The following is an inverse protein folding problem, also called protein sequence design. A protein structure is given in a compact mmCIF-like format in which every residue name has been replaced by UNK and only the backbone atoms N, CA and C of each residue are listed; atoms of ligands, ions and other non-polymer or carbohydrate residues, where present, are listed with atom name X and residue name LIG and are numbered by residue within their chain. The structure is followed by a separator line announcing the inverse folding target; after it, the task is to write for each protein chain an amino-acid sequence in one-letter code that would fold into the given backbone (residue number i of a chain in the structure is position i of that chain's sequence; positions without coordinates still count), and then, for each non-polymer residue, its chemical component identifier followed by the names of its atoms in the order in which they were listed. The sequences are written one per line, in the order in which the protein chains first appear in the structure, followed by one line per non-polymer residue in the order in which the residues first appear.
data_IF_367595881833
#
_entry.id   IF_367595881833
#
_cell.length_a   1.000
_cell.length_b   1.000
_cell.length_c   1.000
_cell.angle_alpha   90.00
_cell.angle_beta   90.00
_cell.angle_gamma   90.00
#
_symmetry.space_group_name_H-M   'P 1'
#
loop_
_entity.id
_entity.type
_entity.pdbx_description
1 polymer ?
#
# COMPACT_ATOMS: atom_id res chain seq x y z
N UNK A 1 2.20 2.39 14.63
CA UNK A 1 1.31 1.23 15.52
C UNK A 1 1.94 0.12 16.08
N UNK A 2 2.64 -0.25 14.86
CA UNK A 2 3.41 -1.60 15.43
C UNK A 2 4.88 -1.74 15.52
N UNK A 3 5.86 -0.30 15.02
CA UNK A 3 6.96 -0.57 15.40
C UNK A 3 7.17 0.34 16.66
N UNK A 4 8.37 0.33 17.29
CA UNK A 4 8.86 1.59 18.68
C UNK A 4 10.26 1.61 17.61
N UNK A 5 11.02 2.22 18.53
CA UNK A 5 12.38 2.69 18.40
C UNK A 5 13.18 1.23 18.39
N UNK A 6 14.28 1.19 17.89
CA UNK A 6 14.93 -0.16 17.48
C UNK A 6 14.41 -1.03 16.89
N UNK A 7 13.10 -0.84 15.85
CA UNK A 7 12.49 -1.72 15.31
C UNK A 7 12.89 -1.45 14.00
N UNK A 8 13.03 -2.45 12.84
CA UNK A 8 12.55 -2.25 11.30
C UNK A 8 11.54 -2.76 10.05
N UNK A 9 11.24 -2.30 9.24
CA UNK A 9 10.56 -2.70 8.09
C UNK A 9 11.42 -2.92 6.55
N UNK A 10 10.97 -3.73 5.85
CA UNK A 10 10.89 -4.03 4.65
C UNK A 10 10.56 -3.12 3.92
N UNK A 11 11.11 -2.14 2.77
CA UNK A 11 9.90 -2.12 1.69
C UNK A 11 10.41 -1.90 0.82
N UNK A 12 9.55 -2.34 -0.40
CA UNK A 12 9.79 -1.97 -2.10
C UNK A 12 10.44 -0.41 -2.35
N UNK A 13 11.35 -0.58 -3.17
CA UNK A 13 12.19 0.60 -3.30
C UNK A 13 11.02 1.38 -4.70
N UNK A 14 10.23 0.80 -5.28
CA UNK A 14 9.04 1.48 -5.79
C UNK A 14 7.89 1.90 -5.44
N UNK A 15 7.67 2.74 -4.87
CA UNK A 15 6.89 3.21 -3.51
C UNK A 15 6.75 4.70 -3.85
N UNK A 16 5.66 5.40 -3.02
CA UNK A 16 5.45 6.34 -3.48
C UNK A 16 6.21 7.09 -2.51
N UNK A 17 6.77 8.42 -3.52
CA UNK A 17 7.90 9.33 -3.00
C UNK A 17 7.41 10.13 -1.38
N UNK A 18 6.25 10.15 -1.08
CA UNK A 18 6.01 10.72 0.39
C UNK A 18 6.61 9.10 1.29
N UNK A 19 6.08 8.43 0.89
CA UNK A 19 5.99 7.11 2.18
C UNK A 19 7.36 6.64 2.05
N UNK A 20 8.31 7.04 1.36
CA UNK A 20 9.92 6.44 0.97
C UNK A 20 10.65 7.83 1.96
N UNK A 21 10.10 8.63 1.63
CA UNK A 21 10.56 10.06 2.79
C UNK A 21 10.22 9.31 4.32
N UNK A 22 9.09 9.61 4.33
CA UNK A 22 8.78 8.95 5.54
C UNK A 22 9.92 7.61 6.23
N UNK A 23 9.73 6.36 5.56
CA UNK A 23 10.49 5.37 6.06
C UNK A 23 12.13 5.47 5.86
N UNK A 24 12.18 7.14 5.14
CA UNK A 24 13.96 7.20 5.03
C UNK A 24 14.58 7.85 6.01
N UNK A 25 13.51 9.07 6.11
CA UNK A 25 14.52 10.08 6.59
C UNK A 25 13.63 10.49 7.97
N UNK A 26 12.18 10.28 7.81
CA UNK A 26 11.54 10.69 8.78
C UNK A 26 11.41 9.87 10.39
N UNK A 27 11.25 8.51 9.99
CA UNK A 27 11.14 7.58 10.88
C UNK A 27 12.69 7.20 11.52
N UNK A 28 13.97 7.45 10.80
CA UNK A 28 15.10 6.94 11.84
C UNK A 28 14.93 8.24 12.88
N UNK A 29 14.66 9.18 12.80
CA UNK A 29 14.73 10.21 13.60
C UNK A 29 14.19 9.25 15.60
N UNK A 30 13.18 8.69 14.82
CA UNK A 30 12.73 7.90 15.94
C UNK A 30 12.77 6.66 16.32
N UNK A 31 14.13 6.43 15.29
CA UNK A 31 14.52 5.02 16.01
C UNK A 31 13.75 3.88 15.27
N UNK A 32 13.17 3.64 13.89
CA UNK A 32 12.67 3.08 13.02
C UNK A 32 13.38 2.74 12.08
N UNK A 33 14.00 1.78 11.67
CA UNK A 33 14.96 1.70 10.07
C UNK A 33 14.55 1.09 8.99
N UNK A 34 14.62 1.41 7.95
CA UNK A 34 13.95 0.36 6.69
C UNK A 34 15.15 0.12 5.81
N UNK A 35 14.99 -1.24 5.13
CA UNK A 35 16.06 -1.69 4.03
C UNK A 35 15.04 -1.24 2.78
N UNK A 36 15.26 -0.96 1.94
CA UNK A 36 14.43 -0.89 0.69
C UNK A 36 14.89 -1.67 -0.52
N UNK A 37 14.14 -2.56 -0.92
CA UNK A 37 15.04 -3.58 -1.70
C UNK A 37 13.85 -3.62 -3.41
N UNK A 38 14.26 -4.19 -4.06
CA UNK A 38 14.04 -4.36 -5.64
C UNK A 38 13.33 -5.48 -5.43
N UNK A 39 11.65 -4.76 -5.81
CA UNK A 39 10.85 -6.14 -5.97
C UNK A 39 10.50 -7.06 -6.86
N UNK A 40 11.62 -6.76 -8.12
CA UNK A 40 11.53 -7.50 -9.03
C UNK A 40 12.26 -9.08 -9.00
N UNK A 41 12.85 -9.30 -7.85
CA UNK A 41 13.64 -10.43 -7.42
C UNK A 41 13.02 -10.43 -5.74
N UNK A 42 12.08 -11.22 -5.29
CA UNK A 42 11.07 -11.85 -4.15
C UNK A 42 12.55 -12.02 -3.05
N UNK A 43 13.82 -12.51 -3.71
CA UNK A 43 14.50 -13.05 -2.79
C UNK A 43 15.33 -12.04 -1.95
N UNK A 44 15.45 -10.87 -2.83
CA UNK A 44 15.32 -9.58 -2.09
C UNK A 44 14.55 -9.20 -0.67
N UNK A 45 13.61 -9.79 -0.53
CA UNK A 45 12.82 -9.31 0.82
C UNK A 45 13.12 -10.40 1.71
N UNK A 46 13.54 -11.50 1.32
CA UNK A 46 13.44 -12.99 2.11
C UNK A 46 14.84 -12.39 2.97
N UNK A 47 16.08 -12.16 2.06
CA UNK A 47 17.34 -11.34 2.84
C UNK A 47 17.15 -10.38 3.26
N UNK A 48 16.64 -9.09 3.22
CA UNK A 48 16.21 -8.36 4.16
C UNK A 48 15.74 -8.48 5.40
N UNK A 49 14.74 -8.98 5.53
CA UNK A 49 14.13 -9.31 6.79
C UNK A 49 15.36 -10.18 7.91
N UNK A 50 15.09 -9.02 9.17
CA UNK A 50 15.86 -9.21 10.45
C UNK A 50 14.78 -9.65 11.61
N UNK A 51 15.50 -10.08 12.70
CA UNK A 51 14.85 -10.76 13.54
C UNK A 51 14.00 -9.52 14.40
N UNK A 52 14.10 -8.09 14.36
CA UNK A 52 13.53 -6.79 14.34
C UNK A 52 12.59 -6.70 13.74
N UNK A 53 12.34 -7.08 12.30
CA UNK A 53 11.07 -6.82 11.38
C UNK A 53 10.16 -6.67 11.84
N UNK A 54 9.20 -5.49 11.81
CA UNK A 54 7.83 -5.94 11.55
C UNK A 54 6.97 -6.04 10.60
N UNK A 55 7.55 -5.33 9.57
CA UNK A 55 6.43 -4.99 8.56
C UNK A 55 7.44 -5.45 7.47
N UNK A 56 6.61 -6.01 6.03
CA UNK A 56 6.78 -6.15 5.03
C UNK A 56 5.35 -5.03 3.98
N UNK A 57 5.99 -4.12 3.46
CA UNK A 57 5.60 -2.65 2.70
C UNK A 57 5.54 -2.51 1.44
N UNK A 58 4.79 -2.66 0.75
CA UNK A 58 4.83 -2.21 -1.22
C UNK A 58 3.51 -1.81 -1.40
N UNK A 59 3.70 -1.26 -2.89
CA UNK A 59 2.08 -0.76 -3.07
C UNK A 59 1.96 -1.79 -4.43
N UNK A 60 0.15 -1.50 -4.85
CA UNK A 60 -0.13 -2.94 -5.99
C UNK A 60 0.45 -2.50 -7.33
N UNK A 61 0.33 -1.01 -7.35
CA UNK A 61 0.79 -0.70 -8.90
C UNK A 61 2.21 0.48 -8.25
N UNK A 62 2.82 0.15 -8.39
CA UNK A 62 4.36 1.15 -8.51
C UNK A 62 4.54 2.60 -9.35
N UNK A 63 4.73 3.30 -8.65
CA UNK A 63 4.72 5.31 -9.27
C UNK A 63 6.16 5.81 -9.31
N UNK A 64 6.03 5.89 -10.48
CA UNK A 64 5.46 6.07 -11.97
C UNK A 64 5.42 5.04 -12.76
N UNK A 65 6.39 4.25 -12.35
CA UNK A 65 7.01 3.03 -13.07
C UNK A 65 5.74 1.50 -13.62
N UNK A 66 4.36 1.99 -12.70
CA UNK A 66 3.18 0.58 -13.17
C UNK A 66 3.78 -0.38 -12.80
N UNK A 67 4.74 -1.00 -12.27
CA UNK A 67 5.27 -2.50 -11.98
C UNK A 67 4.46 -3.20 -10.89
N UNK A 68 4.38 -4.18 -11.32
CA UNK A 68 3.05 -4.95 -10.56
C UNK A 68 3.97 -5.96 -9.36
N UNK A 69 3.99 -6.35 -8.15
CA UNK A 69 4.41 -6.95 -7.39
C UNK A 69 3.97 -8.38 -7.04
N UNK A 70 3.98 -9.75 -6.83
CA UNK A 70 3.57 -10.92 -6.98
C UNK A 70 3.42 -10.58 -5.35
N UNK A 71 1.73 -10.50 -4.97
CA UNK A 71 1.40 -10.51 -3.60
C UNK A 71 1.52 -11.57 -3.04
N UNK A 72 1.04 -12.62 -3.42
CA UNK A 72 0.64 -13.73 -2.89
C UNK A 72 1.86 -14.08 -2.45
N UNK A 73 3.15 -13.97 -3.23
CA UNK A 73 4.72 -14.28 -3.19
C UNK A 73 5.14 -14.35 -1.87
N UNK A 74 4.63 -12.55 -1.92
CA UNK A 74 5.14 -11.75 -0.90
C UNK A 74 4.67 -12.09 0.71
N UNK A 75 3.74 -12.24 0.76
CA UNK A 75 2.61 -12.77 2.08
C UNK A 75 2.90 -13.35 2.66
N UNK A 76 3.52 -14.59 1.52
CA UNK A 76 4.32 -16.22 1.92
C UNK A 76 5.10 -15.66 2.35
N UNK A 77 6.41 -14.80 2.49
CA UNK A 77 7.48 -14.79 2.94
C UNK A 77 7.30 -13.64 4.02
N UNK A 78 6.11 -12.78 4.20
CA UNK A 78 5.94 -12.03 5.39
C UNK A 78 5.39 -13.03 6.42
N UNK A 79 4.94 -13.79 6.19
CA UNK A 79 3.95 -14.61 6.88
C UNK A 79 5.35 -15.51 7.69
N UNK A 80 5.74 -16.50 7.06
CA UNK A 80 7.01 -17.37 7.57
C UNK A 80 7.82 -16.95 8.03
N UNK A 81 7.75 -15.23 8.12
CA UNK A 81 8.53 -14.59 9.27
C UNK A 81 7.63 -13.83 10.82
N UNK A 82 6.72 -14.10 10.59
CA UNK A 82 5.66 -13.92 11.39
C UNK A 82 5.11 -12.47 11.49
N UNK A 83 5.37 -11.80 10.42
CA UNK A 83 4.62 -10.67 10.26
C UNK A 83 3.81 -10.13 9.14
N UNK A 84 3.24 -8.88 9.45
CA UNK A 84 2.24 -8.63 8.96
C UNK A 84 2.28 -7.88 7.44
N UNK A 85 1.94 -8.14 6.46
CA UNK A 85 2.05 -7.17 4.89
C UNK A 85 1.18 -6.65 5.13
N UNK A 86 1.68 -5.03 4.40
CA UNK A 86 1.20 -3.84 4.57
C UNK A 86 1.19 -3.15 2.76
N UNK A 87 0.18 -3.12 2.42
CA UNK A 87 0.05 -2.51 1.12
C UNK A 87 -0.72 -1.18 1.07
N UNK A 88 -0.15 -0.12 0.07
CA UNK A 88 -0.68 0.82 -0.32
C UNK A 88 -1.73 0.45 -1.71
N UNK A 89 -2.93 0.38 -1.40
CA UNK A 89 -3.74 0.27 -2.72
C UNK A 89 -4.16 1.54 -3.12
N UNK A 90 -3.80 2.73 -3.30
CA UNK A 90 -4.23 3.64 -3.39
C UNK A 90 -4.57 3.94 -5.04
N UNK A 91 -3.42 3.37 -6.24
CA UNK A 91 -3.46 3.25 -7.06
C UNK A 91 -4.58 2.02 -7.82
N UNK A 92 -4.28 1.28 -7.13
CA UNK A 92 -5.51 -0.10 -7.37
C UNK A 92 -6.86 0.06 -7.18
N UNK A 93 -6.93 0.80 -5.92
CA UNK A 93 -8.18 1.10 -5.50
C UNK A 93 -9.00 -0.26 -5.39
N UNK A 94 -10.06 -0.15 -4.24
CA UNK A 94 -11.04 -1.36 -3.73
C UNK A 94 -11.62 -2.17 -4.99
N UNK A 95 -12.06 -1.67 -5.94
CA UNK A 95 -12.67 -1.67 -7.29
C UNK A 95 -11.85 -2.44 -8.37
N UNK A 96 -10.35 -2.11 -8.58
CA UNK A 96 -9.32 -3.22 -9.61
C UNK A 96 -8.75 -3.93 -8.46
N UNK A 97 -8.54 -4.14 -7.53
CA UNK A 97 -7.53 -5.07 -6.62
C UNK A 97 -8.07 -4.91 -5.10
N UNK A 98 -8.25 -6.33 -4.53
CA UNK A 98 -8.69 -6.58 -3.04
C UNK A 98 -7.33 -7.25 -2.37
N UNK A 99 -6.41 -6.19 -2.01
CA UNK A 99 -5.02 -6.73 -1.58
C UNK A 99 -5.13 -8.07 -0.51
N UNK A 100 -6.22 -8.09 0.46
CA UNK A 100 -6.73 -8.87 1.31
C UNK A 100 -7.12 -10.15 0.75
N UNK A 101 -7.47 -10.18 -0.31
CA UNK A 101 -7.74 -11.98 -1.01
C UNK A 101 -6.42 -12.49 -1.45
N UNK A 102 -5.53 -11.90 -1.16
CA UNK A 102 -3.83 -12.21 -1.87
C UNK A 102 -3.21 -11.99 -0.91
N UNK A 103 -3.65 -12.06 0.14
CA UNK A 103 -2.86 -12.43 1.19
C UNK A 103 -2.01 -11.06 2.11
N UNK A 104 -2.52 -10.09 1.56
CA UNK A 104 -2.42 -8.86 2.14
C UNK A 104 -2.96 -8.68 3.75
N UNK A 105 -2.09 -8.31 4.91
CA UNK A 105 -3.01 -7.84 6.40
C UNK A 105 -3.58 -6.77 6.63
N UNK A 106 -3.05 -5.78 6.09
CA UNK A 106 -2.98 -4.34 6.37
C UNK A 106 -3.24 -3.67 5.00
N UNK A 107 -4.45 -3.37 4.37
CA UNK A 107 -4.20 -2.34 3.57
C UNK A 107 -4.53 -0.75 3.88
N UNK A 108 -3.69 0.43 2.98
CA UNK A 108 -4.01 1.19 3.12
C UNK A 108 -4.50 1.88 2.08
N UNK A 109 -4.88 3.07 1.69
CA UNK A 109 -5.28 4.38 0.99
C UNK A 109 -5.08 5.34 1.55
N UNK A 110 -4.46 6.47 0.00
CA UNK A 110 -4.48 7.74 0.42
C UNK A 110 -6.18 7.63 0.17
N UNK A 111 -6.83 8.39 0.52
CA UNK A 111 -8.11 8.63 0.17
C UNK A 111 -8.61 10.00 -0.31
N UNK A 112 -7.06 10.77 -0.37
CA UNK A 112 -7.34 12.02 -1.49
C UNK A 112 -7.37 11.85 -3.05
N UNK A 113 -6.90 10.61 -3.28
CA UNK A 113 -6.84 10.43 -4.22
C UNK A 113 -8.29 10.05 -5.10
N UNK A 114 -8.04 8.65 -5.87
CA UNK A 114 -9.23 7.86 -6.26
C UNK A 114 -10.32 8.16 -5.74
N UNK A 115 -10.23 7.81 -4.46
CA UNK A 115 -11.25 7.40 -3.74
C UNK A 115 -12.18 8.97 -3.83
N UNK A 116 -11.66 10.01 -2.83
CA UNK A 116 -12.38 11.67 -3.18
C UNK A 116 -12.51 11.88 -4.64
N UNK A 117 -11.87 11.64 -5.63
CA UNK A 117 -11.63 12.12 -6.88
C UNK A 117 -11.17 13.38 -7.47
N UNK A 118 -11.13 14.23 -6.53
CA UNK A 118 -10.87 15.77 -6.83
C UNK A 118 -9.82 16.38 -6.52
N UNK A 119 -9.39 15.98 -5.30
CA UNK A 119 -7.90 16.47 -4.50
C UNK A 119 -8.22 17.48 -3.64
N UNK A 120 -9.61 17.48 -3.39
CA UNK A 120 -10.22 18.59 -2.75
C UNK A 120 -10.14 18.44 -1.27
N UNK A 121 -9.71 17.24 -0.76
CA UNK A 121 -9.64 16.60 0.84
C UNK A 121 -8.86 15.93 0.76
N UNK A 122 -7.49 15.95 2.29
CA UNK A 122 -6.48 15.12 2.27
C UNK A 122 -7.26 14.14 3.30
N UNK A 123 -6.94 13.07 3.58
CA UNK A 123 -7.68 12.00 4.00
C UNK A 123 -6.95 10.76 3.24
N UNK A 124 -7.16 9.88 4.78
CA UNK A 124 -6.47 8.23 4.14
C UNK A 124 -7.52 7.59 4.98
N UNK A 125 -7.49 6.00 4.62
CA UNK A 125 -8.56 4.87 4.83
C UNK A 125 -7.09 3.66 5.06
N UNK A 126 -7.69 3.03 6.41
CA UNK A 126 -6.44 1.69 6.71
C UNK A 126 -7.77 0.72 6.81
N UNK A 127 -7.54 -0.32 6.31
CA UNK A 127 -8.31 -1.39 6.03
C UNK A 127 -7.75 -2.70 6.68
N UNK A 128 -8.07 -3.06 7.81
CA UNK A 128 -7.34 -4.54 8.76
C UNK A 128 -7.99 -5.44 8.14
N UNK A 129 -7.47 -6.87 7.56
CA UNK A 129 -8.21 -8.04 7.52
C UNK A 129 -8.78 -8.63 8.32
N UNK A 130 -7.95 -8.46 9.93
CA UNK A 130 -8.69 -9.24 10.61
C UNK A 130 -8.03 -10.36 11.24
N UNK A 131 -7.24 -10.89 10.14
CA UNK A 131 -6.46 -12.32 10.15
C UNK A 131 -5.31 -12.38 10.75
N UNK A 132 -4.71 -11.56 10.89
CA UNK A 132 -3.16 -11.39 11.17
C UNK A 132 -3.26 -12.05 12.80
N UNK A 133 -2.31 -12.97 13.17
CA UNK A 133 -2.11 -13.52 14.34
C UNK A 133 -1.27 -13.17 15.14
N UNK A 134 -1.68 -11.85 15.76
CA UNK A 134 -0.92 -11.30 16.71
C UNK A 134 -0.08 -11.53 18.02
N UNK A 135 -0.65 -12.33 18.57
CA UNK A 135 -0.33 -13.87 19.64
C UNK A 135 0.42 -14.64 18.83
N UNK A 136 0.32 -15.51 18.03
CA UNK A 136 1.20 -16.68 17.38
C UNK A 136 2.34 -15.95 16.36
N UNK A 137 1.94 -14.60 16.29
CA UNK A 137 3.51 -13.76 16.14
C UNK A 137 4.95 -13.88 16.95
N UNK A 138 4.00 -12.97 18.26
CA UNK A 138 5.02 -13.06 19.30
C UNK A 138 5.86 -11.33 19.24
N UNK A 139 5.71 -10.91 18.16
CA UNK A 139 6.71 -9.65 17.99
C UNK A 139 6.12 -7.95 18.00
N UNK A 140 4.48 -8.57 18.66
CA UNK A 140 3.47 -7.19 19.18
C UNK A 140 3.29 -6.90 20.25
N UNK A 141 3.94 -6.54 21.35
CA UNK A 141 3.52 -6.31 22.45
C UNK A 141 2.71 -5.66 22.72
N UNK A 142 2.63 -4.21 21.87
CA UNK A 142 2.06 -3.19 22.01
C UNK A 142 0.42 -3.58 21.56
N UNK A 143 0.28 -4.62 21.49
CA UNK A 143 -1.17 -5.69 20.85
C UNK A 143 -1.51 -6.62 21.75
N UNK A 144 -0.72 -7.41 22.13
CA UNK A 144 -0.62 -8.69 23.39
C UNK A 144 -0.37 -8.55 24.72
N UNK A 145 0.33 -7.61 25.10
CA UNK A 145 0.72 -7.10 26.35
C UNK A 145 -0.56 -5.95 27.01
N UNK A 146 -0.46 -6.12 28.20
CA UNK A 146 -1.56 -4.63 28.64
C UNK A 146 -1.04 -3.65 28.97
N UNK A 147 -1.65 -2.51 27.98
CA UNK A 147 -1.26 -1.42 27.64
C UNK A 147 -1.19 -0.50 28.56
N UNK A 148 -0.34 0.09 29.55
CA UNK A 148 -0.87 0.84 30.75
C UNK A 148 -1.32 2.18 30.45
N UNK A 149 -1.16 2.45 29.41
CA UNK A 149 -1.94 4.18 28.60
C UNK A 149 -3.10 3.88 28.48
N UNK A 150 -3.52 2.70 28.23
CA UNK A 150 -5.28 2.36 28.09
C UNK A 150 -5.94 1.96 29.54
N UNK A 151 -5.48 1.82 30.69
CA UNK A 151 -5.89 0.89 31.97
C UNK A 151 -5.38 -0.43 32.18
N UNK A 152 -4.49 -0.33 31.35
CA UNK A 152 -4.32 -2.61 30.96
C UNK A 152 -4.65 -3.58 30.22
N UNK A 153 -5.41 -2.33 29.49
CA UNK A 153 -6.35 -3.41 28.45
C UNK A 153 -5.05 -4.16 27.23
N UNK A 154 -5.13 -5.42 27.56
CA UNK A 154 -4.89 -6.17 26.14
C UNK A 154 -6.05 -6.09 25.06
N UNK A 155 -5.11 -5.38 23.67
CA UNK A 155 -5.54 -4.84 22.78
C UNK A 155 -6.66 -6.37 21.79
N UNK A 156 -5.76 -7.41 21.54
CA UNK A 156 -6.21 -8.89 21.44
C UNK A 156 -7.09 -9.46 22.26
N UNK A 157 -7.51 -9.34 23.22
CA UNK A 157 -8.38 -9.25 24.29
C UNK A 157 -9.34 -8.76 23.95
N UNK A 158 -9.54 -7.84 24.17
CA UNK A 158 -10.91 -6.70 24.01
C UNK A 158 -11.43 -6.11 23.22
N UNK A 159 -10.12 -6.59 21.80
CA UNK A 159 -11.36 -6.39 20.12
C UNK A 159 -11.06 -7.09 19.16
N UNK A 160 -10.26 -8.33 19.76
CA UNK A 160 -10.02 -9.54 18.57
C UNK A 160 -9.29 -8.81 17.62
N UNK A 161 -10.15 -9.33 16.14
CA UNK A 161 -9.50 -9.18 15.07
C UNK A 161 -9.69 -7.69 14.44
N UNK A 162 -10.53 -6.48 15.48
CA UNK A 162 -10.10 -5.51 15.11
C UNK A 162 -9.04 -4.54 16.03
N UNK A 163 -8.11 -5.49 16.77
CA UNK A 163 -6.96 -5.44 17.70
C UNK A 163 -6.16 -4.39 17.30
N UNK A 164 -5.51 -4.34 15.91
CA UNK A 164 -4.77 -3.47 14.81
C UNK A 164 -5.46 -2.18 14.98
N UNK A 165 -6.74 -1.59 14.62
CA UNK A 165 -7.56 -0.71 14.27
C UNK A 165 -8.20 -0.14 15.37
N UNK A 166 -8.64 -0.77 16.36
CA UNK A 166 -8.82 -0.10 17.94
C UNK A 166 -7.96 0.02 18.40
N UNK A 167 -6.54 -0.51 18.28
CA UNK A 167 -5.04 0.14 18.88
C UNK A 167 -5.07 2.05 18.14
N UNK A 168 -5.20 2.13 16.91
CA UNK A 168 -4.51 3.12 16.60
C UNK A 168 -5.70 4.34 16.48
N UNK A 169 -6.79 3.92 17.25
CA UNK A 169 -7.98 5.20 17.82
C UNK A 169 -7.48 5.22 19.02
N UNK A 170 -7.77 4.26 20.13
CA UNK A 170 -7.80 4.36 21.23
C UNK A 170 -6.28 4.99 22.14
N UNK A 171 -5.12 4.87 21.03
CA UNK A 171 -3.96 5.33 21.71
C UNK A 171 -3.52 6.65 20.49
N UNK A 172 -2.89 6.13 19.00
CA UNK A 172 -2.52 6.82 18.51
C UNK A 172 -3.18 8.22 18.07
N UNK A 173 -4.55 8.08 17.78
CA UNK A 173 -5.72 8.84 17.00
C UNK A 173 -5.68 9.65 18.74
N UNK A 174 -6.12 9.33 19.83
CA UNK A 174 -6.28 10.26 20.84
C UNK A 174 -5.34 11.04 21.29
N UNK A 175 -3.74 10.85 21.09
CA UNK A 175 -2.70 11.01 21.88
C UNK A 175 -2.00 12.11 20.59
N UNK A 176 -2.07 11.88 19.44
CA UNK A 176 -1.91 13.02 18.53
C UNK A 176 -2.88 13.79 17.56
N UNK A 177 -4.31 13.34 17.94
CA UNK A 177 -5.45 14.59 17.36
C UNK A 177 -4.97 13.84 15.90
N UNK A 178 -4.50 13.16 14.93
CA UNK A 178 -4.91 12.87 13.26
C UNK A 178 -6.00 12.63 13.43
N UNK A 179 -7.16 13.48 13.88
CA UNK A 179 -8.44 12.91 13.29
C UNK A 179 -9.27 13.66 12.29
N UNK A 180 -9.57 13.15 11.25
CA UNK A 180 -10.26 13.88 9.77
C UNK A 180 -11.11 15.00 10.29
N UNK A 181 -11.69 15.80 9.91
CA UNK A 181 -12.72 16.82 10.17
C UNK A 181 -13.80 16.07 9.73
N UNK A 182 -15.38 16.28 9.93
CA UNK A 182 -16.12 15.31 9.55
C UNK A 182 -17.19 15.86 8.17
N UNK A 183 -16.47 16.69 7.92
CA UNK A 183 -16.46 17.51 6.38
C UNK A 183 -15.91 17.16 5.27
N UNK A 184 -14.79 16.78 5.37
CA UNK A 184 -13.75 16.19 4.90
C UNK A 184 -14.36 14.45 4.92
N UNK A 185 -14.83 13.87 5.86
CA UNK A 185 -15.20 12.21 5.85
C UNK A 185 -16.23 12.65 4.88
N UNK A 186 -16.76 13.48 4.72
CA UNK A 186 -18.55 13.33 4.01
C UNK A 186 -17.72 13.53 2.24
N UNK A 187 -16.78 14.60 2.11
CA UNK A 187 -16.79 15.09 0.90
C UNK A 187 -15.88 13.44 0.32
N UNK A 188 -14.95 12.93 0.88
CA UNK A 188 -14.70 11.04 0.69
C UNK A 188 -15.43 10.18 0.21
N UNK A 189 -16.54 10.32 1.29
CA UNK A 189 -17.70 9.15 0.78
C UNK A 189 -18.68 9.43 -0.18
N UNK A 190 -18.42 10.81 -0.31
CA UNK A 190 -19.47 10.98 -1.74
C UNK A 190 -18.77 10.56 -2.56
N UNK A 191 -17.52 10.95 -2.68
CA UNK A 191 -16.54 10.58 -3.67
C UNK A 191 -16.37 8.46 -3.64
N UNK A 192 -16.56 8.04 -2.59
CA UNK A 192 -16.35 6.69 -3.41
C UNK A 192 -17.89 6.32 -3.79
N UNK A 193 -19.20 6.92 -3.69
CA UNK A 193 -20.27 6.28 -4.23
C UNK A 193 -20.25 6.24 -5.85
N UNK A 194 -19.12 6.68 -6.36
CA UNK A 194 -18.74 7.41 -7.92
C UNK A 194 -17.36 6.51 -8.55
N UNK A 195 -16.94 6.06 -7.48
CA UNK A 195 -15.36 5.29 -7.36
C UNK A 195 -15.01 4.30 -8.42
N UNK A 196 -16.15 3.27 -9.00
CA UNK A 196 -16.10 2.45 -9.33
C UNK A 196 -16.50 2.85 -10.74
N UNK A 197 -17.22 3.49 -11.20
CA UNK A 197 -17.41 4.04 -12.64
C UNK A 197 -16.56 4.69 -12.78
N UNK A 198 -15.77 5.87 -12.26
CA UNK A 198 -14.93 7.13 -12.75
C UNK A 198 -13.06 5.73 -12.69
N UNK A 199 -13.13 4.73 -12.28
CA UNK A 199 -11.97 4.30 -12.26
C UNK A 199 -12.09 2.90 -13.56
N UNK A 200 -13.68 2.89 -13.64
CA UNK A 200 -13.70 2.26 -15.15
C UNK A 200 -13.19 2.90 -16.31
N UNK A 201 -13.99 4.18 -16.29
CA UNK A 201 -13.71 5.24 -17.49
C UNK A 201 -11.83 5.36 -17.42
N UNK A 202 -11.39 5.51 -16.51
CA UNK A 202 -10.23 6.06 -16.53
C UNK A 202 -8.94 4.90 -16.84
N UNK A 203 -9.61 3.60 -16.05
CA UNK A 203 -8.65 2.73 -17.00
C UNK A 203 -8.93 2.67 -18.79
N UNK A 204 -10.10 2.83 -19.15
CA UNK A 204 -10.60 2.62 -20.28
C UNK A 204 -10.06 3.98 -21.63
N UNK A 205 -9.95 5.25 -21.15
CA UNK A 205 -9.00 6.10 -21.78
C UNK A 205 -7.38 5.80 -21.09
N UNK A 206 -7.38 5.28 -20.53
CA UNK A 206 -5.73 5.21 -20.38
C UNK A 206 -5.27 3.81 -21.15
N UNK A 207 -5.87 2.71 -21.64
CA UNK A 207 -6.10 1.48 -22.88
C UNK A 207 -5.93 2.54 -24.05
N UNK A 208 -6.75 3.08 -24.26
CA UNK A 208 -6.89 3.87 -25.38
C UNK A 208 -5.67 4.99 -26.16
N UNK A 209 -5.35 5.28 -24.77
CA UNK A 209 -3.97 6.62 -24.86
C UNK A 209 -2.51 5.47 -25.10
N UNK A 210 -2.69 4.59 -24.13
CA UNK A 210 -1.65 3.70 -23.97
C UNK A 210 -1.61 3.20 -25.63
N UNK A 211 -2.65 2.89 -26.46
CA UNK A 211 -2.24 2.25 -27.56
C UNK A 211 -2.40 3.18 -28.73
N UNK A 212 -2.97 4.30 -28.42
CA UNK A 212 -2.40 6.01 -29.66
C UNK A 212 -0.74 6.08 -29.67
N UNK A 213 -0.18 5.78 -28.25
CA UNK A 213 1.04 6.58 -28.16
C UNK A 213 1.73 5.20 -28.66
N UNK A 214 1.30 4.02 -28.46
CA UNK A 214 2.23 3.09 -29.32
C UNK A 214 2.91 3.07 -30.94
N UNK A 215 1.77 3.53 -31.22
CA UNK A 215 1.32 3.92 -32.34
C UNK A 215 2.15 5.06 -33.17
N UNK A 216 2.21 6.08 -32.07
CA UNK A 216 2.93 7.74 -32.72
C UNK A 216 4.15 7.75 -33.09
N UNK A 217 4.72 8.22 -34.25
CA UNK A 217 6.06 7.85 -34.87
C UNK A 217 6.87 8.71 -33.95
N UNK A 218 6.69 9.80 -33.13
CA UNK A 218 7.45 10.41 -31.75
C UNK A 218 8.27 9.64 -30.36
N UNK A 219 7.06 8.57 -30.33
CA UNK A 219 7.19 7.95 -29.35
C UNK A 219 8.29 6.87 -29.49
N UNK A 220 9.06 6.91 -28.10
CA UNK A 220 10.08 5.12 -28.53
C UNK A 220 9.86 4.15 -27.68
N UNK A 221 8.95 4.41 -26.75
CA UNK A 221 8.43 2.86 -25.77
C UNK A 221 7.23 3.77 -24.76
N UNK A 222 6.06 3.06 -24.98
CA UNK A 222 5.68 3.30 -23.68
C UNK A 222 5.73 2.04 -22.60
N UNK A 223 5.58 2.57 -21.48
CA UNK A 223 5.36 1.30 -20.05
C UNK A 223 4.24 1.44 -19.63
N UNK A 224 3.45 -0.30 -19.76
CA UNK A 224 2.28 -0.06 -19.14
C UNK A 224 2.06 -1.79 -18.91
N UNK A 225 1.35 -2.30 -17.63
CA UNK A 225 1.36 -3.66 -17.54
C UNK A 225 0.21 -4.52 -18.75
N UNK A 226 -0.41 -3.14 -19.32
CA UNK A 226 -1.40 -4.44 -20.52
C UNK A 226 -0.31 -5.15 -21.44
N UNK A 227 0.55 -4.05 -22.16
CA UNK A 227 1.28 -4.45 -23.34
C UNK A 227 2.02 -5.84 -22.50
N UNK A 228 1.97 -6.94 -23.47
CA UNK A 228 2.68 -8.15 -23.76
C UNK A 228 3.52 -8.18 -23.18
N UNK A 229 4.49 -7.00 -23.72
CA UNK A 229 6.05 -7.46 -24.04
C UNK A 229 5.90 -6.41 -22.36
N UNK A 230 5.36 -6.19 -21.51
CA UNK A 230 6.02 -5.73 -20.40
C UNK A 230 5.97 -6.79 -19.38
N UNK A 231 7.00 -6.55 -18.05
CA UNK A 231 7.78 -7.68 -17.56
C UNK A 231 6.54 -8.07 -17.41
N UNK A 232 5.54 -7.70 -16.34
CA UNK A 232 4.87 -7.62 -15.33
C UNK A 232 3.02 -7.91 -16.28
N UNK A 233 2.95 -8.41 -17.43
CA UNK A 233 2.11 -8.81 -18.35
C UNK A 233 1.43 -10.07 -17.32
N UNK A 234 2.12 -10.86 -16.81
CA UNK A 234 1.60 -11.94 -15.81
C UNK A 234 0.50 -12.09 -15.28
N UNK A 235 1.30 -11.17 -14.23
CA UNK A 235 0.59 -10.23 -12.95
C UNK A 235 -0.43 -9.70 -13.26
N UNK A 236 -0.17 -8.67 -14.28
CA UNK A 236 -1.16 -8.02 -14.43
C UNK A 236 -2.60 -8.82 -15.21
N UNK A 237 -2.44 -9.83 -15.79
CA UNK A 237 -3.67 -10.54 -16.23
C UNK A 237 -4.33 -11.51 -14.39
N UNK A 238 -3.18 -11.77 -14.00
CA UNK A 238 -3.43 -12.09 -12.44
C UNK A 238 -4.05 -11.35 -11.49
N UNK A 239 -4.18 -10.35 -11.20
CA UNK A 239 -4.40 -9.00 -10.11
C UNK A 239 -5.50 -7.90 -10.50
N UNK A 240 -5.53 -7.87 -12.09
CA UNK A 240 -6.30 -6.73 -12.57
C UNK A 240 -7.25 -7.21 -13.50
N UNK A 241 -8.07 -7.99 -13.31
CA UNK A 241 -9.12 -8.39 -14.08
C UNK A 241 -10.26 -7.41 -14.44
N UNK A 242 -10.25 -6.18 -13.69
CA UNK A 242 -11.07 -5.04 -14.50
C UNK A 242 -9.54 -3.80 -14.82
N UNK A 243 -8.99 -4.45 -14.74
CA UNK A 243 -7.70 -3.36 -15.55
C UNK A 243 -6.93 -2.58 -14.53
N UNK A 244 -5.60 -2.63 -14.99
CA UNK A 244 -4.24 -1.90 -14.27
C UNK A 244 -4.07 -0.26 -13.86
N UNK A 245 -5.48 -0.10 -13.91
CA UNK A 245 -5.31 1.90 -13.35
C UNK A 245 -4.86 2.54 -14.82
N UNK A 246 -4.67 3.54 -14.29
CA UNK A 246 -4.51 4.83 -15.19
C UNK A 246 -3.34 5.53 -15.49
N UNK A 247 -2.23 5.09 -15.26
CA UNK A 247 -0.66 5.55 -14.66
C UNK A 247 0.12 4.83 -15.91
N UNK A 248 0.47 5.66 -16.63
CA UNK A 248 1.49 4.83 -17.71
C UNK A 248 2.89 5.89 -17.66
N UNK A 249 4.26 5.32 -18.23
CA UNK A 249 5.01 6.22 -18.62
C UNK A 249 5.18 6.05 -20.45
N UNK A 250 6.50 6.68 -20.82
CA UNK A 250 5.98 6.80 -22.66
C UNK A 250 7.82 7.88 -22.17
N UNK A 251 8.61 7.67 -23.80
CA UNK A 251 9.49 8.02 -24.04
C UNK A 251 9.41 8.76 -25.35
N UNK A 252 9.93 10.13 -25.64
CA UNK A 252 9.87 10.82 -26.62
C UNK A 252 11.18 10.90 -27.59
N UNK A 253 10.98 10.74 -28.86
CA UNK A 253 12.38 10.92 -29.59
C UNK A 253 12.99 12.60 -29.36
N UNK A 254 14.14 12.97 -29.14
CA UNK A 254 14.97 14.04 -28.71
C UNK A 254 15.08 14.35 -26.90
N UNK A 255 14.51 13.89 -26.23
CA UNK A 255 14.70 13.26 -25.22
C UNK A 255 14.43 15.38 -24.63
N UNK A 256 14.92 15.31 -23.06
CA UNK A 256 14.78 16.84 -22.72
C UNK A 256 16.23 17.27 -22.99
N UNK A 257 16.02 18.98 -23.91
CA UNK A 257 16.97 19.53 -24.39
C UNK A 257 17.56 20.46 -23.36
#
# INVERSE_FOLDING_TARGET
NITRAGDHIVAAKTIYGGTYNLLAHTLPAYGVTTTFVDPGNLDNFEKAIQENTKAVFIETLGNPNCNIIDIDAVAEIAHRHRIPLIIDNTFGTPYLIRPIEHGADIVVHSATKFIGGHGTSLGGVIVDSGKFDWVASGKFPQLTEPDPSYHGVRFVDAAGPAAYAIRIRAVLLRDTGATISPFNAFILLQGLETLSLRVERHVENALKVVEFLKKHPKVVAVNHPSLPEHPDHALYGKYFPNGGGSIFTFEVRGGVK
#
